data_IF_092889263783
#
_entry.id   IF_092889263783
#
_cell.length_a   1.000
_cell.length_b   1.000
_cell.length_c   1.000
_cell.angle_alpha   90.00
_cell.angle_beta   90.00
_cell.angle_gamma   90.00
#
_symmetry.space_group_name_H-M   'P 1'
#
loop_
_entity.id
_entity.type
_entity.pdbx_description
1 polymer ?
#
# COMPACT_ATOMS: atom_id res chain seq x y z
N UNK A 1 13.35 27.57 -32.42
CA UNK A 1 13.08 25.96 -31.94
C UNK A 1 12.13 25.53 -33.19
N UNK A 2 11.82 24.79 -34.08
CA UNK A 2 10.86 23.81 -34.77
C UNK A 2 9.85 24.16 -34.43
N UNK A 3 8.68 23.66 -34.61
CA UNK A 3 7.14 23.90 -34.63
C UNK A 3 6.57 22.58 -33.51
N UNK A 4 6.78 21.80 -34.49
CA UNK A 4 7.05 20.20 -33.92
C UNK A 4 7.76 20.06 -32.67
N UNK A 5 8.28 20.23 -32.36
CA UNK A 5 9.47 20.39 -30.79
C UNK A 5 8.61 20.91 -29.88
N UNK A 6 7.79 22.52 -29.98
CA UNK A 6 7.08 23.32 -29.18
C UNK A 6 5.88 22.59 -28.98
N UNK A 7 4.79 22.17 -30.14
CA UNK A 7 3.91 21.52 -29.85
C UNK A 7 3.87 20.05 -28.67
N UNK A 8 5.13 19.63 -28.56
CA UNK A 8 5.24 18.34 -27.45
C UNK A 8 5.80 18.74 -26.53
N UNK A 9 5.52 20.19 -26.13
CA UNK A 9 6.32 20.88 -25.33
C UNK A 9 4.85 21.67 -24.36
N UNK A 10 3.81 21.76 -25.02
CA UNK A 10 2.87 23.07 -24.61
C UNK A 10 2.37 22.43 -23.39
N UNK A 11 1.98 21.18 -23.03
CA UNK A 11 1.26 20.76 -21.68
C UNK A 11 2.38 20.87 -20.71
N UNK A 12 3.81 20.17 -20.96
CA UNK A 12 4.54 20.95 -20.17
C UNK A 12 5.15 22.22 -19.50
N UNK A 13 4.98 23.30 -20.59
CA UNK A 13 4.88 24.64 -20.33
C UNK A 13 3.22 25.43 -19.45
N UNK A 14 2.31 24.40 -20.07
CA UNK A 14 1.03 24.91 -19.37
C UNK A 14 1.12 24.72 -17.75
N UNK A 15 1.58 23.53 -17.39
CA UNK A 15 1.67 23.33 -16.34
C UNK A 15 2.67 23.70 -14.97
N UNK A 16 3.93 24.36 -15.91
CA UNK A 16 5.13 25.13 -15.39
C UNK A 16 5.74 23.78 -14.93
N UNK A 17 6.15 22.79 -15.41
CA UNK A 17 7.05 21.47 -15.82
C UNK A 17 8.10 21.25 -16.27
N UNK A 18 8.15 22.37 -17.46
CA UNK A 18 9.57 22.56 -18.02
C UNK A 18 10.50 23.49 -17.07
N UNK A 19 11.69 23.21 -17.36
CA UNK A 19 12.97 23.69 -17.02
C UNK A 19 13.24 25.47 -17.46
N UNK A 20 13.76 26.17 -16.77
CA UNK A 20 13.58 27.64 -16.93
C UNK A 20 14.33 27.91 -18.44
N UNK A 21 15.27 27.67 -19.19
CA UNK A 21 15.90 27.62 -20.18
C UNK A 21 14.76 27.48 -21.65
N UNK A 22 13.85 26.12 -21.20
CA UNK A 22 12.93 25.54 -22.22
C UNK A 22 11.60 26.33 -22.21
N UNK A 23 11.11 26.58 -21.19
CA UNK A 23 10.05 27.48 -20.65
C UNK A 23 10.26 28.88 -21.55
N UNK A 24 11.46 29.22 -21.33
CA UNK A 24 12.12 30.76 -22.69
C UNK A 24 12.14 30.89 -23.61
N UNK A 25 12.44 29.65 -24.37
CA UNK A 25 12.70 28.79 -25.91
C UNK A 25 11.35 28.61 -25.86
N UNK A 26 10.24 28.17 -25.66
CA UNK A 26 8.76 28.34 -26.23
C UNK A 26 8.00 29.21 -26.04
N UNK A 27 8.16 30.31 -25.01
CA UNK A 27 7.43 31.85 -24.51
C UNK A 27 8.05 32.40 -25.85
N UNK A 28 9.71 32.56 -26.06
CA UNK A 28 9.97 33.03 -27.50
C UNK A 28 9.33 32.47 -28.61
N UNK A 29 8.62 31.68 -29.07
CA UNK A 29 8.51 30.66 -30.29
C UNK A 29 7.14 31.44 -30.78
N UNK A 30 6.02 31.12 -29.06
CA UNK A 30 4.54 31.49 -29.03
C UNK A 30 4.29 33.16 -29.40
N UNK A 31 5.35 34.00 -29.92
CA UNK A 31 5.74 35.11 -29.77
C UNK A 31 5.91 35.22 -31.25
N UNK A 32 6.58 34.17 -31.95
CA UNK A 32 6.92 34.63 -33.45
C UNK A 32 6.14 33.70 -33.82
N UNK A 33 4.95 32.23 -33.49
CA UNK A 33 4.54 31.59 -34.20
C UNK A 33 2.89 31.70 -34.21
N UNK A 34 1.98 31.76 -35.02
CA UNK A 34 0.58 31.97 -34.61
C UNK A 34 -0.16 30.75 -34.60
N UNK A 35 0.16 30.10 -35.25
CA UNK A 35 -0.15 28.24 -35.10
C UNK A 35 -0.39 27.90 -33.83
N UNK A 36 1.49 27.99 -33.34
CA UNK A 36 1.67 27.43 -32.13
C UNK A 36 0.96 28.01 -30.46
N UNK A 37 1.09 29.34 -31.11
CA UNK A 37 -0.19 30.46 -30.20
C UNK A 37 -1.62 29.93 -30.20
N UNK A 38 -2.26 29.92 -31.32
CA UNK A 38 -3.82 29.15 -31.40
C UNK A 38 -3.77 27.73 -30.53
N UNK A 39 -3.26 26.78 -30.59
CA UNK A 39 -3.43 25.81 -30.17
C UNK A 39 -2.57 26.02 -28.47
N UNK A 40 -2.36 26.56 -28.53
CA UNK A 40 -1.76 26.60 -26.64
C UNK A 40 -3.07 27.30 -25.99
N UNK A 41 -3.47 28.23 -26.59
CA UNK A 41 -4.98 28.78 -26.49
C UNK A 41 -5.77 27.97 -26.30
N UNK A 42 -6.42 26.76 -27.33
CA UNK A 42 -6.93 26.17 -27.35
C UNK A 42 -6.93 25.22 -25.73
N UNK A 43 -5.59 24.89 -25.55
CA UNK A 43 -5.38 23.43 -24.28
C UNK A 43 -5.65 24.38 -22.78
N UNK A 44 -5.44 25.97 -23.13
CA UNK A 44 -5.58 26.61 -21.92
C UNK A 44 -7.14 27.09 -21.90
N UNK A 45 -7.74 27.25 -22.80
CA UNK A 45 -9.46 27.27 -22.63
C UNK A 45 -9.78 25.94 -22.06
N UNK A 46 -9.84 24.53 -22.63
CA UNK A 46 -9.86 23.50 -21.96
C UNK A 46 -10.05 23.56 -20.39
N UNK A 47 -8.58 23.92 -20.21
CA UNK A 47 -8.23 23.20 -18.42
C UNK A 47 -8.96 24.60 -17.94
N UNK A 48 -9.22 25.77 -18.31
CA UNK A 48 -10.62 27.30 -18.17
C UNK A 48 -11.92 26.57 -17.86
N UNK A 49 -12.09 25.62 -18.30
CA UNK A 49 -13.28 25.16 -18.58
C UNK A 49 -13.20 24.34 -17.38
N UNK A 50 -12.34 23.29 -17.36
CA UNK A 50 -12.67 22.01 -16.56
C UNK A 50 -12.06 22.56 -14.72
N UNK A 51 -11.48 23.43 -15.02
CA UNK A 51 -10.92 24.27 -13.34
C UNK A 51 -12.69 25.08 -12.83
N UNK A 52 -13.40 25.06 -13.49
CA UNK A 52 -14.86 25.13 -13.08
C UNK A 52 -15.65 24.04 -12.74
N UNK A 53 -15.32 22.73 -12.01
CA UNK A 53 -15.72 21.21 -12.11
C UNK A 53 -16.18 22.11 -10.61
N UNK A 54 -17.32 22.13 -9.80
CA UNK A 54 -17.79 21.90 -8.45
C UNK A 54 -16.61 20.92 -7.82
N UNK A 55 -15.74 21.61 -6.63
CA UNK A 55 -14.44 20.79 -5.75
C UNK A 55 -15.56 20.10 -4.90
N UNK A 56 -15.56 19.15 -5.33
CA UNK A 56 -16.29 18.34 -3.78
C UNK A 56 -15.59 17.94 -2.54
N UNK A 57 -15.71 18.85 -1.54
CA UNK A 57 -14.83 18.71 -0.52
C UNK A 57 -14.95 17.19 -0.28
N UNK A 58 -13.37 16.71 -0.13
CA UNK A 58 -12.92 15.32 0.48
C UNK A 58 -14.41 15.30 1.87
N UNK A 59 -14.89 14.34 2.22
CA UNK A 59 -15.70 14.36 3.54
C UNK A 59 -14.64 14.26 4.79
N UNK A 60 -15.17 15.50 5.48
CA UNK A 60 -13.91 15.71 6.80
C UNK A 60 -13.80 14.04 7.50
N UNK A 61 -13.70 13.26 7.14
CA UNK A 61 -13.59 11.71 7.83
C UNK A 61 -12.28 10.99 7.33
N UNK A 62 -11.18 12.00 6.71
CA UNK A 62 -9.91 11.03 6.37
C UNK A 62 -9.46 10.80 7.64
N UNK A 63 -9.44 10.10 8.45
CA UNK A 63 -8.99 9.47 9.31
C UNK A 63 -7.55 8.77 8.80
N UNK A 64 -6.74 10.03 9.42
CA UNK A 64 -5.29 9.36 9.31
C UNK A 64 -4.99 8.06 10.57
N UNK A 65 -4.90 6.99 9.88
CA UNK A 65 -4.37 6.19 10.79
C UNK A 65 -3.40 6.25 10.69
N UNK A 66 -2.31 7.26 11.30
CA UNK A 66 -1.10 7.33 11.83
C UNK A 66 -0.43 5.76 11.53
N UNK A 67 0.53 5.86 11.15
CA UNK A 67 0.96 3.61 10.73
C UNK A 67 1.67 3.95 12.29
N UNK A 68 0.97 2.74 13.32
CA UNK A 68 0.90 2.53 15.02
C UNK A 68 2.55 2.89 15.04
N UNK A 69 3.34 3.92 15.69
CA UNK A 69 4.50 3.93 15.83
C UNK A 69 4.99 3.00 16.86
N UNK A 70 5.33 1.89 16.28
CA UNK A 70 6.24 0.75 16.88
C UNK A 70 6.78 1.14 17.99
N UNK A 71 6.54 1.36 19.44
CA UNK A 71 7.23 2.48 20.57
C UNK A 71 8.13 1.42 20.78
N UNK A 72 8.50 0.60 20.18
CA UNK A 72 9.78 -0.43 20.51
C UNK A 72 10.86 0.38 19.54
N UNK A 73 11.11 1.23 18.89
CA UNK A 73 12.41 2.12 18.47
C UNK A 73 12.47 2.80 19.61
N UNK A 74 11.45 3.73 19.54
CA UNK A 74 11.54 5.25 20.39
C UNK A 74 11.78 4.75 21.89
N UNK A 75 11.41 3.79 22.46
CA UNK A 75 11.63 3.04 23.66
C UNK A 75 13.54 2.82 23.23
N UNK A 76 14.34 2.30 22.69
CA UNK A 76 15.36 1.49 22.57
C UNK A 76 16.49 3.09 22.48
N UNK A 77 16.18 4.26 21.76
CA UNK A 77 16.85 5.37 21.77
C UNK A 77 16.69 6.46 22.86
N UNK A 78 15.91 6.36 23.33
CA UNK A 78 15.28 6.75 25.03
C UNK A 78 16.75 6.19 25.89
N UNK A 79 17.39 5.32 25.55
CA UNK A 79 18.14 4.56 26.39
C UNK A 79 19.25 5.07 26.18
N UNK A 80 19.48 5.23 25.02
CA UNK A 80 21.01 5.79 24.96
C UNK A 80 21.44 7.08 25.30
N UNK A 81 20.68 7.98 26.43
CA UNK A 81 21.11 9.30 26.72
C UNK A 81 22.42 8.82 28.06
N UNK A 82 23.54 9.29 27.55
CA UNK A 82 24.73 8.84 28.31
C UNK A 82 25.11 9.64 29.65
N UNK A 83 24.05 10.49 30.00
CA UNK A 83 23.86 10.89 31.30
C UNK A 83 23.26 10.36 32.37
N UNK A 84 22.75 8.96 32.19
CA UNK A 84 21.95 8.02 32.98
C UNK A 84 23.36 7.01 33.41
N UNK A 85 23.91 6.77 32.27
CA UNK A 85 25.15 5.76 32.81
C UNK A 85 26.03 5.85 33.87
N UNK A 86 26.52 6.88 34.11
CA UNK A 86 27.60 7.29 35.30
C UNK A 86 26.98 7.24 36.56
N UNK A 87 25.65 7.18 36.97
CA UNK A 87 25.39 7.31 38.28
C UNK A 87 24.84 5.33 38.16
N UNK A 88 24.83 4.56 37.58
CA UNK A 88 24.82 3.37 38.04
C UNK A 88 25.87 1.94 37.85
N UNK A 89 27.41 3.11 37.16
CA UNK A 89 28.78 1.89 37.09
C UNK A 89 29.18 2.14 38.61
N UNK A 90 28.63 2.29 39.78
CA UNK A 90 29.50 1.56 40.86
C UNK A 90 28.81 0.50 41.22
N UNK A 91 27.27 0.12 40.58
CA UNK A 91 27.11 -1.27 41.20
C UNK A 91 27.02 -2.38 40.17
N UNK A 92 27.00 -1.91 38.80
CA UNK A 92 27.22 -2.63 37.87
C UNK A 92 29.10 -3.52 38.09
N UNK A 93 29.37 -2.89 38.13
CA UNK A 93 31.30 -3.23 38.64
C UNK A 93 31.36 -4.48 39.91
N UNK A 94 30.24 -4.24 40.97
CA UNK A 94 30.30 -5.30 41.90
C UNK A 94 29.62 -6.76 41.49
N UNK A 95 28.54 -6.56 40.48
CA UNK A 95 27.37 -7.34 40.24
C UNK A 95 28.15 -8.41 39.51
N UNK A 96 29.24 -7.40 38.63
CA UNK A 96 29.78 -8.13 37.61
C UNK A 96 30.91 -8.89 38.02
N UNK A 97 31.88 -8.19 38.75
CA UNK A 97 33.04 -8.87 39.97
C UNK A 97 32.26 -10.32 40.52
N UNK A 98 31.24 -10.57 40.64
CA UNK A 98 30.47 -11.65 41.76
C UNK A 98 30.01 -12.37 40.83
N UNK A 99 29.41 -12.04 39.41
CA UNK A 99 28.69 -12.78 38.86
C UNK A 99 30.36 -13.75 38.11
N UNK A 100 31.27 -12.91 37.82
CA UNK A 100 32.44 -13.48 37.48
C UNK A 100 33.45 -14.41 38.25
N UNK A 101 32.94 -14.21 39.53
CA UNK A 101 33.21 -15.23 40.54
C UNK A 101 32.59 -16.39 40.86
N UNK A 102 30.99 -16.32 40.85
CA UNK A 102 30.14 -17.55 40.61
C UNK A 102 30.30 -18.02 39.63
N UNK A 103 30.44 -17.85 38.43
CA UNK A 103 30.93 -18.10 37.21
C UNK A 103 32.49 -18.85 36.94
N UNK A 104 33.13 -18.42 37.90
CA UNK A 104 34.68 -19.09 38.07
C UNK A 104 34.92 -20.05 39.44
N UNK A 105 33.37 -20.21 39.80
CA UNK A 105 33.57 -21.75 41.01
C UNK A 105 34.87 -21.22 41.96
N UNK A 106 35.04 -20.36 42.48
CA UNK A 106 35.93 -20.40 43.39
C UNK A 106 35.31 -20.86 44.91
N UNK A 107 36.32 -21.56 45.08
CA UNK A 107 36.46 -21.97 46.51
C UNK A 107 36.94 -21.03 47.58
N UNK A 108 36.59 -20.62 48.59
CA UNK A 108 37.77 -19.80 49.19
C UNK A 108 37.47 -20.33 51.01
N UNK A 109 38.81 -21.04 51.34
CA UNK A 109 39.18 -21.58 52.74
C UNK A 109 39.57 -20.97 53.35
N UNK A 110 39.19 -20.56 54.80
CA UNK A 110 40.38 -19.78 55.61
C UNK A 110 40.67 -20.97 56.73
N UNK A 111 41.84 -21.28 57.40
CA UNK A 111 41.97 -22.21 58.22
C UNK A 111 43.60 -21.57 58.73
N UNK A 112 43.56 -21.86 59.84
CA UNK A 112 45.01 -21.48 60.09
C UNK A 112 45.74 -20.49 60.09
N UNK A 113 45.33 -18.97 59.58
CA UNK A 113 46.05 -18.25 59.30
C UNK A 113 46.67 -18.18 57.65
N UNK A 114 46.35 -18.98 57.28
CA UNK A 114 46.81 -18.77 55.48
C UNK A 114 45.86 -19.01 54.70
N UNK A 115 46.06 -17.63 53.85
CA UNK A 115 44.88 -17.37 52.85
C UNK A 115 45.10 -18.67 51.30
N UNK A 116 44.25 -19.62 51.16
CA UNK A 116 44.20 -20.35 49.72
C UNK A 116 42.87 -20.03 49.31
N UNK A 117 43.70 -19.27 47.68
CA UNK A 117 42.42 -19.56 46.62
C UNK A 117 42.77 -20.14 45.42
N UNK A 118 41.17 -21.46 45.42
CA UNK A 118 41.50 -22.22 44.30
C UNK A 118 40.37 -21.77 42.91
N UNK A 119 40.56 -21.32 42.26
CA UNK A 119 40.17 -21.49 40.90
C UNK A 119 40.46 -22.37 39.90
N UNK A 120 39.79 -23.07 39.55
CA UNK A 120 39.80 -24.20 38.64
C UNK A 120 38.62 -25.76 38.82
N UNK A 121 37.60 -25.88 38.16
CA UNK A 121 36.70 -26.96 37.99
C UNK A 121 37.10 -28.28 38.98
N UNK A 122 36.60 -27.74 40.69
CA UNK A 122 36.45 -29.58 40.61
C UNK A 122 35.95 -30.83 39.93
N UNK A 123 37.19 -31.42 39.81
CA UNK A 123 36.72 -32.59 39.00
C UNK A 123 35.37 -33.13 39.40
N UNK A 124 33.98 -33.29 38.24
CA UNK A 124 32.90 -33.60 38.47
C UNK A 124 32.95 -35.01 39.26
N UNK A 125 32.60 -34.87 40.31
CA UNK A 125 31.59 -36.22 40.33
C UNK A 125 30.55 -36.74 39.41
N UNK A 126 30.76 -37.65 39.05
CA UNK A 126 29.49 -37.53 38.19
C UNK A 126 28.09 -37.79 38.56
N UNK A 127 27.27 -36.57 38.22
CA UNK A 127 25.66 -36.51 38.77
C UNK A 127 25.08 -37.29 37.87
N UNK A 128 24.30 -38.31 38.21
CA UNK A 128 23.50 -39.10 37.54
C UNK A 128 22.76 -39.24 36.57
N UNK A 129 22.22 -40.11 35.91
CA UNK A 129 20.98 -39.69 34.69
C UNK A 129 20.10 -39.01 35.02
N UNK A 130 19.61 -38.39 34.28
CA UNK A 130 18.21 -37.98 34.28
C UNK A 130 17.18 -38.83 34.27
N UNK A 131 16.23 -39.14 35.36
CA UNK A 131 14.81 -39.90 35.61
C UNK A 131 14.45 -40.33 34.54
N UNK A 132 14.41 -41.24 33.64
CA UNK A 132 14.44 -41.50 32.28
C UNK A 132 12.14 -41.45 31.85
N UNK A 133 11.91 -41.28 33.33
CA UNK A 133 10.59 -40.49 33.37
C UNK A 133 9.78 -39.25 32.32
N UNK A 134 11.20 -38.60 33.33
CA UNK A 134 11.35 -36.89 32.71
C UNK A 134 11.45 -36.92 31.07
N UNK A 135 12.48 -37.74 30.29
CA UNK A 135 12.27 -37.76 29.28
C UNK A 135 10.99 -38.41 27.94
N UNK A 136 10.50 -39.44 29.35
CA UNK A 136 9.33 -39.96 28.57
C UNK A 136 8.45 -38.76 28.02
N UNK A 137 7.86 -37.89 29.72
CA UNK A 137 6.78 -36.92 29.70
C UNK A 137 7.06 -35.93 28.46
N UNK A 138 8.48 -35.65 28.55
CA UNK A 138 8.84 -34.39 27.50
C UNK A 138 8.58 -34.82 26.03
N UNK A 139 9.17 -36.49 25.54
CA UNK A 139 8.44 -36.92 24.36
C UNK A 139 6.75 -36.63 24.36
N UNK A 140 6.14 -37.26 25.01
CA UNK A 140 5.06 -37.28 25.01
C UNK A 140 4.05 -35.96 24.90
N UNK A 141 4.76 -34.89 25.69
CA UNK A 141 4.33 -33.38 25.63
C UNK A 141 4.33 -33.29 23.79
N UNK A 142 5.19 -33.29 22.85
CA UNK A 142 5.86 -33.00 21.49
C UNK A 142 5.03 -33.70 20.95
N UNK A 143 4.45 -34.69 21.29
CA UNK A 143 3.73 -35.69 20.09
C UNK A 143 2.11 -35.10 20.33
N UNK A 144 1.99 -34.29 21.56
CA UNK A 144 1.01 -33.89 21.73
C UNK A 144 0.72 -32.76 20.77
N UNK A 145 1.80 -31.83 21.08
CA UNK A 145 1.36 -30.77 20.04
C UNK A 145 1.93 -30.43 18.79
N UNK A 146 2.64 -32.20 18.23
CA UNK A 146 2.37 -31.99 16.81
C UNK A 146 0.72 -32.45 16.49
N UNK A 147 0.36 -33.42 17.45
CA UNK A 147 -0.78 -33.57 16.95
C UNK A 147 -2.17 -32.46 16.71
N UNK A 148 -2.70 -31.71 17.83
CA UNK A 148 -2.93 -30.62 17.89
C UNK A 148 -2.42 -29.71 16.91
N UNK A 149 -1.17 -29.40 16.60
CA UNK A 149 -0.51 -28.68 15.20
C UNK A 149 -1.26 -29.04 14.13
N UNK A 150 -1.53 -30.80 13.69
CA UNK A 150 -2.06 -31.14 12.47
C UNK A 150 -3.38 -30.99 12.29
N UNK A 151 -3.94 -31.29 13.66
CA UNK A 151 -5.62 -30.91 13.86
C UNK A 151 -6.17 -29.56 13.24
N UNK A 152 -5.26 -28.63 14.04
CA UNK A 152 -5.83 -27.24 13.67
C UNK A 152 -5.41 -26.85 12.05
N UNK A 153 -4.21 -27.14 11.60
CA UNK A 153 -3.90 -27.35 10.01
C UNK A 153 -4.89 -27.51 9.28
N UNK A 154 -5.56 -29.02 9.66
CA UNK A 154 -6.69 -29.41 8.45
C UNK A 154 -8.18 -28.85 8.70
N UNK A 155 -8.14 -28.21 9.91
CA UNK A 155 -9.50 -27.83 10.10
C UNK A 155 -9.54 -26.00 10.03
N UNK A 156 -8.09 -25.50 9.31
CA UNK A 156 -7.69 -24.31 8.50
C UNK A 156 -7.95 -24.26 7.50
N UNK A 157 -7.20 -25.46 6.45
CA UNK A 157 -7.41 -25.82 5.22
C UNK A 157 -9.22 -26.06 5.33
N UNK A 158 -10.05 -27.02 5.63
CA UNK A 158 -11.29 -27.04 5.52
C UNK A 158 -12.03 -25.45 5.31
N UNK A 159 -11.36 -25.08 6.34
CA UNK A 159 -12.82 -23.28 6.45
C UNK A 159 -12.17 -22.38 5.72
N UNK A 160 -10.57 -22.91 5.05
CA UNK A 160 -9.97 -22.32 3.93
C UNK A 160 -11.09 -22.37 2.26
N UNK A 161 -10.78 -23.77 2.21
CA UNK A 161 -12.08 -24.24 1.02
C UNK A 161 -13.30 -23.48 1.01
N UNK A 162 -13.77 -24.06 2.37
CA UNK A 162 -15.46 -23.29 2.38
C UNK A 162 -14.89 -21.61 2.19
N UNK A 163 -14.58 -21.07 2.88
CA UNK A 163 -14.29 -19.45 1.75
C UNK A 163 -14.31 -18.98 0.86
N UNK A 164 -13.24 -20.10 0.26
CA UNK A 164 -12.82 -19.80 -1.11
C UNK A 164 -13.93 -19.99 -2.06
N UNK A 165 -14.92 -21.46 -1.76
CA UNK A 165 -15.88 -21.66 -2.47
C UNK A 165 -17.18 -20.87 -2.25
N UNK A 166 -17.16 -20.32 -1.18
CA UNK A 166 -19.10 -19.38 -0.74
C UNK A 166 -17.96 -18.04 -1.48
N UNK A 167 -16.78 -17.59 -1.89
CA UNK A 167 -16.31 -16.18 -2.14
C UNK A 167 -16.18 -16.23 -3.82
N UNK A 168 -15.85 -17.56 -4.55
CA UNK A 168 -15.98 -17.51 -5.77
C UNK A 168 -17.88 -17.17 -6.22
N UNK A 169 -18.37 -18.13 -5.68
CA UNK A 169 -20.06 -18.14 -5.90
C UNK A 169 -20.62 -16.82 -5.85
N UNK A 170 -20.16 -16.14 -4.95
CA UNK A 170 -20.65 -14.54 -4.87
C UNK A 170 -20.61 -14.15 -5.66
N UNK A 171 -19.13 -14.02 -6.62
CA UNK A 171 -18.27 -13.35 -7.24
C UNK A 171 -19.02 -13.26 -8.30
N UNK A 172 -18.95 -15.09 -8.96
CA UNK A 172 -19.89 -15.41 -10.08
C UNK A 172 -21.51 -14.65 -9.99
N UNK A 173 -21.94 -14.21 -9.09
CA UNK A 173 -23.32 -13.70 -8.84
C UNK A 173 -23.29 -12.21 -9.67
N UNK A 174 -21.96 -11.84 -8.83
CA UNK A 174 -22.06 -10.09 -8.96
C UNK A 174 -21.51 -9.89 -10.40
N UNK A 175 -20.90 -10.78 -10.89
CA UNK A 175 -20.73 -10.74 -12.17
C UNK A 175 -21.63 -10.81 -13.87
N UNK A 176 -22.87 -11.99 -13.04
CA UNK A 176 -24.18 -11.86 -13.82
C UNK A 176 -25.20 -10.63 -13.93
N UNK A 177 -24.89 -10.47 -12.32
CA UNK A 177 -25.91 -9.36 -12.33
C UNK A 177 -24.99 -7.72 -13.11
N UNK A 178 -24.05 -7.45 -12.96
CA UNK A 178 -23.60 -6.20 -14.08
C UNK A 178 -23.66 -6.76 -15.26
N UNK A 179 -23.39 -8.06 -15.63
CA UNK A 179 -23.82 -7.57 -17.17
C UNK A 179 -25.01 -7.78 -17.52
N UNK A 180 -26.07 -8.28 -16.62
CA UNK A 180 -27.52 -8.13 -17.50
C UNK A 180 -28.00 -6.78 -17.41
N UNK A 181 -27.43 -5.79 -16.10
CA UNK A 181 -27.67 -4.65 -15.89
C UNK A 181 -26.81 -3.41 -17.29
N UNK A 182 -25.68 -4.01 -17.83
CA UNK A 182 -24.86 -3.50 -18.79
C UNK A 182 -25.63 -4.03 -20.13
N UNK A 183 -26.16 -5.31 -20.28
CA UNK A 183 -26.97 -5.81 -21.42
C UNK A 183 -28.17 -4.62 -21.40
N UNK A 184 -28.92 -4.26 -20.61
CA UNK A 184 -30.37 -3.17 -20.35
C UNK A 184 -29.58 -2.20 -20.84
N UNK A 185 -28.72 -1.35 -20.37
CA UNK A 185 -28.44 -0.27 -20.87
C UNK A 185 -27.52 -0.16 -22.60
N UNK A 186 -27.13 -1.24 -23.07
CA UNK A 186 -26.74 -1.30 -24.06
C UNK A 186 -28.09 -1.41 -24.80
N UNK A 187 -29.06 -2.45 -24.99
CA UNK A 187 -30.21 -2.01 -25.30
C UNK A 187 -31.07 -0.24 -25.38
N UNK A 188 -31.15 0.11 -24.36
CA UNK A 188 -31.63 1.26 -24.29
C UNK A 188 -31.34 2.34 -25.04
N UNK A 189 -29.74 2.33 -25.28
CA UNK A 189 -28.51 3.22 -26.05
C UNK A 189 -29.04 2.80 -27.49
N UNK A 190 -29.11 1.57 -27.97
CA UNK A 190 -29.56 1.14 -29.03
C UNK A 190 -31.08 1.34 -29.14
N UNK A 191 -31.96 1.65 -28.85
CA UNK A 191 -33.40 1.71 -29.33
C UNK A 191 -33.51 3.41 -29.39
N UNK A 192 -32.11 4.71 -28.38
CA UNK A 192 -32.62 5.76 -28.34
C UNK A 192 -31.59 6.01 -29.88
N UNK A 193 -30.92 5.25 -30.37
CA UNK A 193 -29.92 5.69 -32.00
C UNK A 193 -31.19 5.68 -32.63
N UNK A 194 -31.80 3.86 -32.53
CA UNK A 194 -32.86 3.94 -33.87
C UNK A 194 -33.67 4.81 -33.66
N UNK A 195 -34.85 4.94 -32.51
CA UNK A 195 -35.68 5.86 -32.75
C UNK A 195 -34.91 7.45 -33.30
N UNK A 196 -33.76 7.86 -32.87
CA UNK A 196 -33.29 9.62 -32.75
C UNK A 196 -32.87 8.94 -35.25
N UNK A 197 -32.67 7.98 -35.57
CA UNK A 197 -32.48 7.91 -36.87
C UNK A 197 -33.65 7.41 -37.67
N UNK A 198 -34.44 6.81 -36.93
CA UNK A 198 -36.09 7.56 -37.69
C UNK A 198 -36.70 8.28 -37.70
N UNK A 199 -36.69 9.22 -36.86
CA UNK A 199 -36.71 10.47 -36.35
C UNK A 199 -35.88 11.60 -37.48
N UNK A 200 -35.05 11.32 -37.93
CA UNK A 200 -34.27 12.54 -38.56
C UNK A 200 -34.53 11.90 -40.13
N UNK A 201 -34.92 10.76 -40.27
CA UNK A 201 -35.52 10.36 -41.83
C UNK A 201 -36.67 10.72 -42.12
N UNK A 202 -37.63 10.86 -41.05
CA UNK A 202 -38.99 11.60 -41.58
C UNK A 202 -38.67 13.19 -41.19
N UNK A 203 -37.80 13.30 -41.02
CA UNK A 203 -37.69 14.82 -41.13
C UNK A 203 -37.11 15.49 -43.01
N UNK A 204 -36.50 14.05 -42.98
CA UNK A 204 -35.38 14.29 -44.19
C UNK A 204 -36.90 14.49 -45.42
N UNK A 205 -37.52 13.65 -44.78
CA UNK A 205 -38.81 13.47 -45.92
C UNK A 205 -39.51 14.28 -46.42
N UNK A 206 -40.06 15.32 -44.99
CA UNK A 206 -40.85 16.10 -44.86
C UNK A 206 -40.24 17.34 -46.06
N UNK A 207 -38.96 17.85 -45.10
CA UNK A 207 -37.97 18.55 -46.09
C UNK A 207 -38.13 18.31 -47.58
N UNK A 208 -38.09 17.46 -47.52
CA UNK A 208 -38.29 16.85 -49.96
C UNK A 208 -39.59 16.90 -50.12
N UNK A 209 -40.49 17.12 -49.47
CA UNK A 209 -42.14 17.60 -49.49
C UNK A 209 -42.02 19.01 -49.63
N UNK A 210 -41.73 19.30 -48.62
CA UNK A 210 -41.71 20.87 -49.17
C UNK A 210 -40.98 21.68 -50.29
N UNK A 211 -40.21 20.98 -50.12
CA UNK A 211 -39.20 21.69 -51.40
C UNK A 211 -39.63 21.17 -52.61
N UNK A 212 -40.47 20.27 -52.92
CA UNK A 212 -41.29 19.58 -54.43
C UNK A 212 -42.03 20.44 -54.41
N UNK A 213 -43.13 20.42 -53.57
CA UNK A 213 -44.55 21.84 -53.37
C UNK A 213 -44.13 23.01 -53.67
N UNK A 214 -42.98 23.55 -53.47
CA UNK A 214 -42.34 24.95 -53.39
C UNK A 214 -41.74 24.99 -55.13
N UNK A 215 -41.20 23.99 -55.41
CA UNK A 215 -41.01 23.59 -56.82
C UNK A 215 -41.95 23.79 -58.09
N UNK A 216 -43.06 23.44 -57.30
CA UNK A 216 -44.30 23.23 -58.90
C UNK A 216 -45.18 24.94 -58.69
N UNK A 217 -45.09 25.61 -57.49
CA UNK A 217 -45.64 26.80 -57.69
C UNK A 217 -44.78 27.83 -58.36
N UNK A 218 -43.40 27.78 -58.71
CA UNK A 218 -42.83 28.59 -59.27
C UNK A 218 -42.56 28.18 -60.81
N UNK A 219 -43.18 27.53 -61.23
CA UNK A 219 -43.64 26.41 -63.08
C UNK A 219 -44.76 27.38 -63.40
#
# INVERSE_FOLDING_TARGET
MKCETVRDKLMDYLFTELKPEEARQVALHLKSCPECRAEFQDFRATVAVMGKWPQVEPGKDLVFIAPGENSLRNRLRSFTSVHGLLRWTGRIAFAAIVLILLIARTDINYSAGQFSLRIGAKENQPQSALPMETLAAFKKLQQENLYFTQQMLKAGEERNKQLLLTGISELLRKFDQQRVADLEYMGENLQRIQSANLYNNSILQDLVSVAKTNYSIKK
#
